data_IF_670147326442
#
_entry.id   IF_670147326442
#
_cell.length_a   1.000
_cell.length_b   1.000
_cell.length_c   1.000
_cell.angle_alpha   90.00
_cell.angle_beta   90.00
_cell.angle_gamma   90.00
#
_symmetry.space_group_name_H-M   'P 1'
#
loop_
_entity.id
_entity.type
_entity.pdbx_description
1 polymer ?
#
# COMPACT_ATOMS: atom_id res chain seq x y z
N UNK A 1 -9.11 -6.77 5.10
CA UNK A 1 -10.34 -5.99 3.86
C UNK A 1 -11.50 -6.27 4.98
N UNK A 2 -12.43 -8.02 5.31
CA UNK A 2 -13.34 -8.07 5.88
C UNK A 2 -13.99 -7.40 6.25
N UNK A 3 -13.21 -6.68 7.91
CA UNK A 3 -13.69 -6.30 8.75
C UNK A 3 -14.13 -4.82 7.86
N UNK A 4 -13.26 -4.06 7.59
CA UNK A 4 -13.75 -2.71 6.86
C UNK A 4 -15.26 -2.98 6.37
N UNK A 5 -15.36 -4.02 5.42
CA UNK A 5 -16.05 -4.50 4.32
C UNK A 5 -17.22 -4.48 5.10
N UNK A 6 -17.50 -5.14 6.78
CA UNK A 6 -18.53 -5.10 7.33
C UNK A 6 -18.65 -4.05 8.36
N UNK A 7 -17.77 -3.51 8.48
CA UNK A 7 -18.39 -1.77 9.18
C UNK A 7 -18.77 -1.11 8.22
N UNK A 8 -18.62 -0.92 7.13
CA UNK A 8 -18.97 -0.04 5.95
C UNK A 8 -20.30 -0.65 5.85
N UNK A 9 -20.79 -1.84 5.64
CA UNK A 9 -22.52 -2.30 5.95
C UNK A 9 -22.79 -2.05 6.44
N UNK A 10 -22.62 -2.08 8.45
CA UNK A 10 -22.66 -1.48 9.25
C UNK A 10 -22.90 -0.19 9.67
N UNK A 11 -21.98 0.70 9.30
CA UNK A 11 -22.02 2.20 9.16
C UNK A 11 -21.76 2.84 8.13
N UNK A 12 -22.87 2.85 7.29
CA UNK A 12 -22.57 3.75 5.43
C UNK A 12 -21.95 5.19 5.67
N UNK A 13 -20.68 5.51 4.87
CA UNK A 13 -20.55 6.49 5.16
C UNK A 13 -19.67 6.98 5.74
N UNK A 14 -18.86 5.76 6.41
CA UNK A 14 -17.90 6.50 7.49
C UNK A 14 -16.52 5.48 6.74
N UNK A 15 -15.34 6.07 7.20
CA UNK A 15 -14.31 5.70 7.32
C UNK A 15 -13.71 4.77 8.61
N UNK A 16 -12.75 3.67 8.38
CA UNK A 16 -12.73 3.08 9.13
C UNK A 16 -10.64 2.49 9.48
N UNK A 17 -10.24 2.74 9.87
CA UNK A 17 -8.60 2.42 10.31
C UNK A 17 -8.66 1.13 11.06
N UNK A 18 -8.51 -0.06 10.74
CA UNK A 18 -8.44 -1.12 10.94
C UNK A 18 -6.99 -2.34 11.15
N UNK A 19 -6.93 -3.12 11.98
CA UNK A 19 -6.06 -4.50 11.83
C UNK A 19 -6.26 -5.31 11.48
N UNK A 20 -5.27 -6.13 10.62
CA UNK A 20 -5.33 -7.80 10.57
C UNK A 20 -4.50 -8.41 11.64
N UNK A 21 -4.65 -9.95 11.53
CA UNK A 21 -4.22 -10.98 12.39
C UNK A 21 -2.80 -10.58 12.85
N UNK A 22 -1.79 -10.22 12.10
CA UNK A 22 -0.42 -9.38 12.29
C UNK A 22 -0.70 -8.58 13.82
N UNK A 23 -1.76 -7.63 13.54
CA UNK A 23 -1.63 -7.06 15.04
C UNK A 23 -1.99 -7.12 15.79
N UNK A 24 -3.34 -8.43 15.86
CA UNK A 24 -4.51 -9.00 17.11
C UNK A 24 -2.99 -9.58 17.87
N UNK A 25 -1.88 -10.77 16.94
CA UNK A 25 -0.91 -11.48 17.54
C UNK A 25 0.33 -10.58 17.38
N UNK A 26 -0.01 -8.91 17.98
CA UNK A 26 1.50 -8.11 18.15
C UNK A 26 2.70 -8.58 17.53
N UNK A 27 2.83 -9.00 16.25
CA UNK A 27 3.70 -8.39 15.72
C UNK A 27 4.32 -7.31 15.52
N UNK A 28 5.59 -7.41 15.67
CA UNK A 28 6.43 -5.98 15.93
C UNK A 28 6.52 -4.64 14.42
N UNK A 29 5.94 -5.38 13.46
CA UNK A 29 5.86 -4.90 11.93
C UNK A 29 4.83 -4.89 11.55
N UNK A 30 3.58 -5.14 12.07
CA UNK A 30 2.12 -4.89 11.95
C UNK A 30 1.65 -3.46 11.67
N UNK A 31 0.97 -3.31 10.78
CA UNK A 31 0.33 -2.04 10.75
C UNK A 31 -1.69 -1.83 10.94
N UNK A 32 -2.16 -0.86 11.07
CA UNK A 32 -3.22 -0.66 10.17
C UNK A 32 -3.57 -0.20 8.73
N UNK A 33 -4.52 -0.89 8.50
CA UNK A 33 -4.99 -0.12 6.93
C UNK A 33 -5.97 1.11 7.21
N UNK A 34 -6.32 2.27 6.43
CA UNK A 34 -7.44 2.92 6.03
C UNK A 34 -8.18 2.52 4.95
N UNK A 35 -9.69 2.49 5.10
CA UNK A 35 -10.55 2.37 4.06
C UNK A 35 -9.94 1.18 3.08
N UNK A 36 -9.37 0.17 3.49
CA UNK A 36 -8.62 -1.20 3.02
C UNK A 36 -7.81 -0.64 2.08
N UNK A 37 -7.14 1.05 1.73
CA UNK A 37 -6.40 1.40 0.40
C UNK A 37 -4.81 1.97 1.10
N UNK A 38 -5.39 2.41 2.32
CA UNK A 38 -3.72 3.31 2.86
C UNK A 38 -3.21 2.46 3.95
N UNK A 39 -2.16 2.10 3.76
CA UNK A 39 -1.48 1.43 5.31
C UNK A 39 -0.51 2.82 5.73
N UNK A 40 -0.83 2.53 7.53
CA UNK A 40 -0.47 3.43 8.26
C UNK A 40 0.05 2.27 9.62
N UNK A 41 1.51 2.99 10.13
CA UNK A 41 2.07 3.04 10.99
C UNK A 41 2.93 2.11 11.09
N UNK A 42 4.05 2.03 10.41
CA UNK A 42 5.38 1.38 10.37
C UNK A 42 5.66 1.58 11.60
N UNK A 43 6.85 0.19 12.37
CA UNK A 43 6.67 0.44 13.41
C UNK A 43 5.81 -0.06 14.56
N UNK A 44 4.96 -0.73 14.45
CA UNK A 44 4.40 -1.63 14.86
C UNK A 44 3.07 -1.36 15.85
N UNK A 45 2.23 0.08 14.92
CA UNK A 45 0.51 1.07 15.39
C UNK A 45 -0.33 -0.66 15.38
N UNK A 46 0.05 -1.50 14.65
CA UNK A 46 -1.04 -2.84 14.30
C UNK A 46 -1.08 -3.14 15.92
N UNK A 47 -0.04 -3.84 16.49
CA UNK A 47 0.64 -4.49 17.54
C UNK A 47 0.41 -3.78 18.92
N UNK A 48 0.10 -2.59 18.59
CA UNK A 48 -0.39 -1.14 19.95
C UNK A 48 -1.98 -1.52 19.73
N UNK A 49 -2.36 -1.14 18.57
CA UNK A 49 -3.64 -1.91 18.60
C UNK A 49 -4.14 -3.08 18.98
N UNK A 50 -3.47 -4.45 18.79
CA UNK A 50 -4.04 -5.55 19.10
C UNK A 50 -3.50 -5.48 20.69
N UNK A 51 -2.21 -4.96 21.74
CA UNK A 51 -2.22 -4.91 22.98
C UNK A 51 -3.53 -4.41 23.57
N UNK A 52 -4.25 -3.44 23.10
CA UNK A 52 -5.24 -2.92 23.33
C UNK A 52 -7.06 -3.44 23.51
N UNK A 53 -6.75 -4.73 22.58
CA UNK A 53 -8.12 -5.55 22.39
C UNK A 53 -8.36 -4.68 21.47
N UNK A 54 -7.74 -3.43 20.33
CA UNK A 54 -8.74 -2.43 19.61
C UNK A 54 -9.05 -2.97 18.56
N UNK A 55 -10.21 -3.71 17.35
CA UNK A 55 -9.79 -4.47 16.55
C UNK A 55 -9.86 -3.17 15.21
N UNK A 56 -10.48 -2.29 15.15
CA UNK A 56 -10.69 -1.26 14.74
C UNK A 56 -11.45 0.47 15.07
N UNK A 57 -11.25 1.51 13.97
CA UNK A 57 -12.02 2.64 14.70
C UNK A 57 -12.41 2.83 13.49
N UNK A 58 -14.05 3.47 13.80
CA UNK A 58 -14.91 3.12 12.35
C UNK A 58 -15.46 5.12 13.32
N UNK A 59 -15.56 5.76 11.78
CA UNK A 59 -15.83 7.41 12.17
C UNK A 59 -16.46 8.00 11.11
N UNK A 60 -18.00 8.51 11.56
CA UNK A 60 -18.43 9.23 10.73
C UNK A 60 -18.80 10.76 11.29
N UNK A 61 -18.64 11.61 10.49
CA UNK A 61 -19.46 12.95 10.92
C UNK A 61 -19.79 13.64 9.80
N UNK A 62 -20.60 14.78 10.26
CA UNK A 62 -21.37 14.96 9.03
C UNK A 62 -21.50 16.83 9.55
N UNK A 63 -20.32 17.19 10.59
CA UNK A 63 -20.47 18.04 11.46
C UNK A 63 -19.35 19.19 9.95
N UNK A 64 -19.20 20.85 10.43
CA UNK A 64 -18.40 21.41 9.47
C UNK A 64 -17.43 21.73 10.32
N UNK A 65 -16.08 21.70 9.30
CA UNK A 65 -14.92 21.95 10.06
C UNK A 65 -15.00 23.33 9.24
N UNK A 66 -15.31 24.44 10.31
CA UNK A 66 -14.56 25.77 10.60
C UNK A 66 -13.51 26.29 10.43
N UNK A 67 -13.11 27.36 9.53
CA UNK A 67 -11.59 28.17 9.06
C UNK A 67 -12.00 29.40 9.80
N UNK A 68 -10.75 30.06 9.56
CA UNK A 68 -10.66 31.37 9.95
C UNK A 68 -11.58 32.56 9.06
N UNK A 69 -10.80 32.28 8.06
CA UNK A 69 -11.57 33.04 7.03
C UNK A 69 -11.74 32.44 5.58
N UNK A 70 -12.81 32.20 5.73
CA UNK A 70 -13.51 31.01 4.77
C UNK A 70 -13.35 31.38 3.01
N UNK A 71 -13.71 32.81 2.69
CA UNK A 71 -13.39 32.81 1.14
C UNK A 71 -11.52 32.74 0.91
N UNK A 72 -10.67 33.68 1.97
CA UNK A 72 -9.25 33.66 1.79
C UNK A 72 -8.73 32.23 1.93
N UNK A 73 -9.56 31.32 2.48
CA UNK A 73 -9.04 29.46 2.45
C UNK A 73 -9.70 29.26 0.97
N UNK A 74 -10.66 29.48 0.70
CA UNK A 74 -11.40 28.67 -0.71
C UNK A 74 -10.08 29.15 -1.90
N UNK A 75 -9.85 30.49 -1.96
CA UNK A 75 -8.90 31.13 -2.66
C UNK A 75 -7.44 30.00 -2.98
N UNK A 76 -6.75 29.84 -1.79
CA UNK A 76 -5.82 29.63 -1.09
C UNK A 76 -6.12 27.88 -2.13
N UNK A 77 -6.97 27.33 -1.74
CA UNK A 77 -7.21 26.02 -2.45
C UNK A 77 -7.41 26.21 -4.03
N UNK A 78 -8.14 27.23 -4.56
CA UNK A 78 -8.23 27.06 -5.72
C UNK A 78 -7.12 27.41 -6.33
N UNK A 79 -6.15 28.27 -5.91
CA UNK A 79 -4.73 28.18 -6.33
C UNK A 79 -4.01 27.36 -6.26
N UNK A 80 -4.01 26.26 -5.10
CA UNK A 80 -3.38 24.98 -5.52
C UNK A 80 -4.11 24.07 -6.32
N UNK A 81 -5.23 24.04 -6.34
CA UNK A 81 -6.12 22.77 -7.83
C UNK A 81 -5.45 23.69 -8.95
N UNK A 82 -5.56 24.44 -9.52
CA UNK A 82 -5.02 25.28 -10.66
C UNK A 82 -3.47 24.47 -10.84
N UNK A 83 -2.82 24.97 -9.62
CA UNK A 83 -1.27 24.43 -10.09
C UNK A 83 -0.92 22.87 -10.29
N UNK A 84 -1.79 22.25 -9.69
CA UNK A 84 -2.16 20.67 -9.85
C UNK A 84 -2.41 20.40 -11.21
N UNK A 85 -3.06 21.13 -11.47
CA UNK A 85 -4.04 20.63 -13.01
C UNK A 85 -3.03 21.16 -14.17
N UNK A 86 -2.23 22.41 -13.83
CA UNK A 86 -1.25 22.62 -14.93
C UNK A 86 0.57 22.15 -14.39
N UNK A 87 0.11 20.90 -13.48
CA UNK A 87 1.77 20.19 -13.52
C UNK A 87 1.84 19.35 -14.19
N UNK A 88 2.60 19.24 -15.25
CA UNK A 88 3.00 19.09 -16.75
C UNK A 88 3.17 17.17 -16.19
N UNK A 89 3.69 17.03 -15.39
CA UNK A 89 3.24 14.98 -15.14
C UNK A 89 2.17 14.99 -14.26
N UNK A 90 1.25 15.42 -14.16
CA UNK A 90 -0.19 15.23 -13.63
C UNK A 90 -0.39 13.86 -14.24
N UNK A 91 -0.66 13.61 -15.53
CA UNK A 91 -1.25 12.53 -16.20
C UNK A 91 -0.58 11.59 -15.41
N UNK A 92 0.67 11.27 -16.17
CA UNK A 92 1.60 10.42 -15.61
C UNK A 92 1.46 9.75 -14.45
N UNK A 93 1.39 11.00 -13.34
CA UNK A 93 1.03 10.66 -11.90
C UNK A 93 -0.46 9.87 -11.81
N UNK A 94 -1.45 10.20 -12.55
CA UNK A 94 -2.76 9.88 -12.34
C UNK A 94 -2.58 8.28 -12.96
N UNK A 95 -1.67 8.28 -13.93
CA UNK A 95 -2.00 6.89 -14.30
C UNK A 95 -0.92 6.11 -13.25
N UNK A 96 -0.01 5.80 -13.42
CA UNK A 96 1.04 5.27 -12.59
C UNK A 96 1.49 5.50 -11.38
N UNK A 97 1.18 6.71 -10.58
CA UNK A 97 0.97 6.73 -9.26
C UNK A 97 2.10 6.87 -8.85
N UNK A 98 2.88 6.24 -7.42
CA UNK A 98 3.95 6.33 -7.29
C UNK A 98 5.28 6.06 -8.25
N UNK A 99 4.72 4.86 -9.27
CA UNK A 99 5.67 4.87 -10.61
C UNK A 99 6.40 6.00 -11.08
N UNK A 100 5.53 6.77 -11.29
CA UNK A 100 5.73 8.02 -11.80
C UNK A 100 7.07 8.72 -11.74
N UNK A 101 7.58 8.06 -10.33
CA UNK A 101 9.10 8.83 -9.55
C UNK A 101 9.71 7.40 -10.06
N UNK A 102 9.82 6.16 -10.90
CA UNK A 102 10.67 4.83 -10.48
C UNK A 102 11.85 5.33 -10.87
N UNK A 103 12.21 6.33 -11.90
CA UNK A 103 13.93 6.67 -12.05
C UNK A 103 14.67 6.97 -10.55
N UNK A 104 13.80 7.72 -9.92
CA UNK A 104 14.35 8.13 -8.41
C UNK A 104 14.98 7.24 -7.54
N UNK A 105 13.54 6.27 -7.48
CA UNK A 105 13.80 5.02 -6.44
C UNK A 105 14.75 3.96 -7.65
N UNK A 106 14.61 4.16 -8.57
CA UNK A 106 15.53 3.05 -8.50
C UNK A 106 17.18 2.99 -8.45
N UNK A 107 17.44 4.84 -8.47
CA UNK A 107 18.53 5.03 -8.21
C UNK A 107 19.14 5.09 -6.57
N UNK A 108 17.65 5.30 -5.66
CA UNK A 108 17.96 5.39 -4.38
C UNK A 108 18.51 3.75 -4.06
N UNK A 109 17.73 2.71 -4.79
CA UNK A 109 17.74 1.53 -4.32
C UNK A 109 18.71 0.72 -5.15
N UNK A 110 20.14 1.99 -5.95
CA UNK A 110 21.10 0.99 -6.49
C UNK A 110 20.66 0.04 -7.48
N UNK A 111 19.75 0.19 -7.98
CA UNK A 111 19.05 -0.87 -9.05
C UNK A 111 19.45 -0.16 -10.42
N UNK A 112 20.23 -0.88 -11.55
CA UNK A 112 20.84 -0.80 -12.90
C UNK A 112 19.48 -0.32 -13.53
N UNK A 113 19.37 0.76 -13.96
CA UNK A 113 18.34 1.29 -14.92
C UNK A 113 17.59 0.33 -16.08
N UNK A 114 18.42 -0.44 -16.32
CA UNK A 114 18.18 -1.45 -17.48
C UNK A 114 17.22 -2.69 -16.70
N UNK A 115 17.75 -2.93 -15.31
CA UNK A 115 16.81 -4.59 -14.56
C UNK A 115 16.00 -3.50 -14.10
N UNK A 116 16.23 -2.27 -13.95
CA UNK A 116 14.65 -1.58 -13.35
C UNK A 116 13.58 -2.11 -14.45
N UNK A 117 13.85 -1.55 -15.42
CA UNK A 117 12.89 -1.17 -17.02
C UNK A 117 12.44 -2.58 -16.90
N UNK A 118 13.02 -3.66 -16.69
CA UNK A 118 12.42 -5.21 -17.34
C UNK A 118 11.64 -5.24 -15.93
N UNK A 119 12.34 -5.52 -14.37
CA UNK A 119 11.79 -5.72 -13.74
C UNK A 119 10.05 -4.97 -13.25
N UNK A 120 10.18 -4.05 -13.24
CA UNK A 120 8.50 -2.37 -13.17
C UNK A 120 8.13 -2.32 -14.16
N UNK A 121 8.03 -3.06 -15.16
CA UNK A 121 7.01 -2.26 -16.09
C UNK A 121 5.89 -1.94 -15.50
N UNK A 122 5.66 -0.99 -16.00
CA UNK A 122 4.20 0.10 -15.07
C UNK A 122 3.03 -0.59 -16.48
N UNK A 123 3.21 -0.86 -17.38
CA UNK A 123 2.05 -1.45 -18.38
C UNK A 123 1.36 -2.40 -18.06
N UNK A 124 2.06 -3.70 -17.43
CA UNK A 124 1.38 -4.46 -16.71
C UNK A 124 0.76 -4.56 -15.36
N UNK A 125 0.70 -3.23 -14.85
CA UNK A 125 -0.22 -3.00 -13.91
C UNK A 125 -0.96 -2.14 -14.37
N UNK A 126 -0.81 -1.14 -15.45
CA UNK A 126 -1.78 -0.16 -15.21
C UNK A 126 -3.14 -0.97 -16.65
N UNK A 127 -2.05 -1.83 -17.30
CA UNK A 127 -2.72 -2.39 -18.76
C UNK A 127 -3.86 -3.43 -18.44
N UNK A 128 -3.48 -4.48 -17.60
CA UNK A 128 -4.09 -5.89 -17.03
C UNK A 128 -4.58 -6.03 -16.25
N UNK A 129 -4.75 -5.85 -14.96
CA UNK A 129 -4.88 -5.68 -13.51
C UNK A 129 -5.81 -4.64 -13.25
N UNK A 130 -5.14 -3.21 -13.68
CA UNK A 130 -6.01 -1.69 -12.91
C UNK A 130 -7.36 -2.17 -13.28
N UNK A 131 -8.37 -1.94 -12.35
CA UNK A 131 -10.02 -1.65 -12.26
C UNK A 131 -10.41 -0.28 -12.23
N UNK A 132 -9.99 0.13 -11.11
CA UNK A 132 -10.18 1.81 -10.48
C UNK A 132 -8.55 2.62 -10.09
N UNK A 133 -8.68 3.57 -10.23
CA UNK A 133 -7.93 4.79 -9.94
C UNK A 133 -8.25 4.92 -8.28
N UNK A 134 -8.00 5.72 -7.40
CA UNK A 134 -8.26 5.60 -6.01
C UNK A 134 -7.70 7.16 -5.51
N UNK A 135 -8.53 8.01 -5.28
CA UNK A 135 -7.25 9.55 -4.71
C UNK A 135 -7.99 9.32 -3.17
N UNK A 136 -7.24 9.80 -2.35
CA UNK A 136 -7.70 10.52 -0.67
C UNK A 136 -8.41 11.23 -1.04
N UNK A 137 -9.05 11.62 0.44
CA UNK A 137 -10.38 12.73 0.56
C UNK A 137 -9.30 13.84 -0.05
N UNK A 138 -10.15 14.68 -0.64
CA UNK A 138 -9.59 16.43 -1.38
C UNK A 138 -8.88 16.00 -2.47
N UNK A 139 -7.84 14.38 -2.61
CA UNK A 139 -6.27 14.27 -3.49
C UNK A 139 -6.87 15.19 -4.89
N UNK A 140 -6.75 15.67 -5.73
CA UNK A 140 -6.79 16.09 -7.36
C UNK A 140 -6.06 14.98 -8.38
N UNK A 141 -4.86 14.17 -7.69
CA UNK A 141 -3.96 13.02 -8.50
C UNK A 141 -4.33 11.82 -8.39
N UNK A 142 -5.40 11.26 -7.85
CA UNK A 142 -5.42 9.29 -7.67
C UNK A 142 -4.59 9.04 -8.28
N UNK A 143 -3.65 8.82 -6.47
CA UNK A 143 -2.37 8.02 -7.27
C UNK A 143 -2.78 6.78 -6.80
N UNK A 144 -3.72 5.77 -5.66
CA UNK A 144 -3.50 4.60 -5.49
C UNK A 144 -4.37 4.04 -6.47
N UNK A 145 -4.58 2.32 -6.03
CA UNK A 145 -5.24 1.57 -6.75
C UNK A 145 -5.74 0.25 -6.66
N UNK A 146 -6.70 0.26 -7.34
CA UNK A 146 -7.67 -1.30 -7.03
C UNK A 146 -7.47 -2.29 -8.33
N UNK A 147 -6.37 -3.53 -7.74
CA UNK A 147 -6.16 -3.93 -8.89
C UNK A 147 -6.56 -5.33 -8.88
N UNK A 148 -7.16 -6.40 -9.52
CA UNK A 148 -7.63 -7.39 -10.01
C UNK A 148 -7.16 -8.70 -10.88
N UNK A 149 -6.96 -9.38 -10.81
CA UNK A 149 -6.10 -11.11 -11.41
C UNK A 149 -7.94 -11.47 -12.25
N UNK A 150 -7.41 -11.53 -13.83
CA UNK A 150 -8.46 -12.08 -14.40
C UNK A 150 -8.67 -13.76 -14.12
N UNK A 151 -9.58 -13.78 -13.73
CA UNK A 151 -9.49 -15.24 -13.29
C UNK A 151 -9.65 -15.78 -11.95
N UNK A 152 -9.16 -15.10 -11.10
CA UNK A 152 -9.29 -15.10 -9.92
C UNK A 152 -9.83 -14.30 -8.93
N UNK A 153 -10.28 -14.65 -7.47
CA UNK A 153 -10.71 -14.29 -6.42
C UNK A 153 -9.56 -13.44 -5.78
N UNK A 154 -8.95 -12.31 -6.16
CA UNK A 154 -7.73 -11.51 -5.73
C UNK A 154 -7.85 -10.48 -5.92
N UNK A 155 -8.23 -9.37 -4.96
CA UNK A 155 -8.57 -7.71 -5.03
C UNK A 155 -7.11 -7.42 -4.12
N UNK A 156 -6.47 -6.69 -4.75
CA UNK A 156 -5.97 -5.50 -3.96
C UNK A 156 -5.72 -3.80 -3.99
N UNK A 157 -6.08 -3.60 -2.91
CA UNK A 157 -6.14 -2.00 -2.66
C UNK A 157 -5.27 -1.50 -2.43
N UNK A 158 -4.25 -0.77 -3.05
CA UNK A 158 -2.84 -0.65 -3.03
C UNK A 158 -2.54 0.85 -2.72
N UNK A 159 -1.92 1.21 -1.59
CA UNK A 159 -1.43 2.70 -1.94
C UNK A 159 -0.59 2.89 -3.03
N UNK A 160 0.44 1.96 -3.71
CA UNK A 160 1.14 1.77 -4.49
C UNK A 160 1.42 0.58 -5.28
N UNK A 161 2.02 0.00 -6.54
CA UNK A 161 2.40 -0.94 -6.77
C UNK A 161 4.03 -1.30 -6.79
N UNK A 162 4.46 -0.10 -6.67
CA UNK A 162 6.02 -0.18 -6.60
C UNK A 162 7.14 -0.66 -6.01
N UNK A 163 6.31 -0.65 -4.32
CA UNK A 163 6.59 -1.17 -3.41
C UNK A 163 6.81 -2.91 -3.44
N UNK A 164 5.55 -2.91 -3.05
CA UNK A 164 5.97 -4.88 -3.37
C UNK A 164 6.83 -5.27 -4.77
N UNK A 165 6.94 -4.91 -5.95
CA UNK A 165 7.31 -4.77 -6.86
C UNK A 165 9.10 -5.17 -6.63
N UNK A 166 9.50 -4.06 -5.86
CA UNK A 166 11.03 -4.10 -5.10
C UNK A 166 10.87 -4.44 -4.38
N UNK A 167 10.58 -5.00 -3.26
CA UNK A 167 10.37 -6.07 -2.09
C UNK A 167 10.55 -7.54 -2.24
N UNK A 168 9.46 -7.69 -3.30
CA UNK A 168 9.08 -9.12 -3.54
C UNK A 168 9.65 -9.41 -4.93
N UNK A 169 9.16 -8.22 -5.70
CA UNK A 169 9.53 -8.85 -7.35
C UNK A 169 11.12 -8.77 -7.49
N UNK A 170 11.90 -7.49 -7.30
CA UNK A 170 13.09 -7.66 -7.40
C UNK A 170 14.07 -7.82 -6.56
N UNK A 171 14.08 -8.03 -5.13
CA UNK A 171 14.80 -8.85 -4.22
C UNK A 171 14.80 -9.99 -3.68
N UNK A 172 13.18 -10.97 -4.21
CA UNK A 172 13.49 -12.27 -4.51
C UNK A 172 13.38 -12.97 -5.52
N UNK A 173 13.86 -12.20 -6.70
CA UNK A 173 13.56 -12.66 -8.18
C UNK A 173 11.92 -13.03 -8.63
N UNK A 174 11.04 -12.49 -8.18
CA UNK A 174 9.64 -12.78 -8.11
C UNK A 174 8.86 -12.01 -9.92
N UNK A 175 9.22 -12.44 -10.79
CA UNK A 175 8.83 -12.24 -12.12
C UNK A 175 7.50 -11.66 -12.47
N UNK A 176 6.62 -12.98 -11.85
CA UNK A 176 4.91 -13.13 -12.13
C UNK A 176 4.32 -12.32 -11.53
N UNK A 177 3.59 -10.78 -11.89
CA UNK A 177 2.83 -9.92 -11.62
C UNK A 177 1.97 -10.68 -10.49
N UNK A 178 1.63 -11.40 -10.76
CA UNK A 178 0.10 -12.28 -10.12
C UNK A 178 0.35 -13.02 -8.88
N UNK A 179 1.94 -13.51 -9.05
CA UNK A 179 2.56 -13.61 -7.47
C UNK A 179 2.64 -12.22 -7.18
N UNK A 180 3.18 -11.04 -7.42
CA UNK A 180 3.63 -10.40 -6.81
C UNK A 180 2.16 -10.08 -5.95
N UNK A 181 0.63 -9.93 -6.60
CA UNK A 181 -0.60 -9.27 -6.64
C UNK A 181 -0.92 -10.19 -5.09
N UNK A 182 -0.69 -11.47 -5.31
CA UNK A 182 -1.00 -12.54 -4.46
C UNK A 182 -0.28 -12.36 -3.15
N UNK A 183 0.51 -12.11 -2.91
CA UNK A 183 1.78 -11.69 -1.53
C UNK A 183 1.48 -10.61 -1.31
N UNK A 184 0.94 -9.48 -2.24
CA UNK A 184 0.55 -8.14 -1.57
C UNK A 184 -0.88 -8.05 -0.91
N UNK A 185 -1.75 -9.11 -1.63
CA UNK A 185 -2.85 -9.09 -0.98
C UNK A 185 -3.06 -10.16 0.59
N UNK A 186 -2.13 -11.23 0.46
CA UNK A 186 -1.86 -11.59 1.80
C UNK A 186 -1.14 -10.84 2.98
N UNK A 187 -0.37 -9.68 2.29
CA UNK A 187 0.18 -8.70 3.18
C UNK A 187 -0.74 -7.76 4.02
N UNK A 188 -1.68 -7.48 3.24
CA UNK A 188 -2.01 -6.25 3.57
C UNK A 188 -3.42 -7.35 4.11
N UNK A 189 -3.94 -8.52 3.98
CA UNK A 189 -5.19 -8.92 4.42
C UNK A 189 -4.65 -9.07 6.27
N UNK A 190 -3.17 -9.74 6.32
CA UNK A 190 -2.36 -10.14 7.45
C UNK A 190 -2.00 -8.64 8.26
N UNK A 191 -2.70 -7.77 7.62
CA UNK A 191 -1.80 -6.13 8.15
C UNK A 191 -0.55 -6.07 8.77
N UNK A 192 0.31 -6.84 7.66
CA UNK A 192 2.58 -6.47 7.99
C UNK A 192 3.05 -5.57 7.06
N UNK A 193 3.69 -4.49 7.56
CA UNK A 193 4.71 -4.31 6.87
C UNK A 193 5.57 -4.75 5.89
N UNK A 194 5.02 -4.89 4.20
CA UNK A 194 6.01 -5.65 3.91
C UNK A 194 7.31 -5.21 3.21
N UNK A 195 8.29 -4.12 4.22
CA UNK A 195 9.32 -3.81 3.86
C UNK A 195 9.89 -4.33 4.56
N UNK A 196 9.23 -4.20 6.58
CA UNK A 196 10.34 -5.04 7.53
C UNK A 196 10.09 -6.84 7.00
N UNK A 197 9.17 -6.84 6.57
CA UNK A 197 9.07 -8.84 6.17
C UNK A 197 9.96 -8.86 4.99
N UNK A 198 9.68 -7.99 4.33
CA UNK A 198 10.66 -8.67 2.63
C UNK A 198 12.39 -8.53 3.49
N UNK A 199 12.63 -7.59 4.53
CA UNK A 199 13.92 -7.70 5.08
C UNK A 199 14.47 -8.74 6.10
N UNK A 200 13.40 -9.15 6.72
CA UNK A 200 13.52 -10.47 7.99
C UNK A 200 13.47 -11.76 6.62
N UNK A 201 12.84 -11.78 5.76
CA UNK A 201 12.44 -12.97 5.07
C UNK A 201 13.98 -12.64 4.88
N UNK A 202 14.73 -11.90 3.67
CA UNK A 202 16.41 -12.01 3.08
C UNK A 202 16.96 -12.00 4.29
N UNK A 203 17.22 -11.41 5.52
CA UNK A 203 17.99 -11.87 6.88
C UNK A 203 17.89 -13.31 6.38
N UNK A 204 16.59 -14.35 6.99
CA UNK A 204 16.53 -15.67 6.57
C UNK A 204 16.98 -16.49 5.69
N UNK A 205 16.82 -15.68 4.49
CA UNK A 205 17.38 -17.11 3.29
C UNK A 205 18.91 -16.79 3.34
N UNK A 206 19.89 -15.32 3.88
CA UNK A 206 20.99 -15.14 4.27
C UNK A 206 21.80 -16.02 5.06
N UNK A 207 20.94 -15.97 6.62
CA UNK A 207 21.32 -16.94 7.14
C UNK A 207 21.28 -18.67 7.10
N UNK A 208 20.19 -19.05 6.30
CA UNK A 208 20.04 -20.37 5.37
C UNK A 208 21.32 -20.96 4.60
N UNK A 209 21.42 -19.53 3.69
CA UNK A 209 22.73 -19.66 2.45
C UNK A 209 23.75 -20.36 2.80
N UNK A 210 24.01 -19.46 4.07
CA UNK A 210 25.60 -19.67 5.20
C UNK A 210 25.65 -21.08 6.04
N UNK A 211 24.58 -21.25 5.85
CA UNK A 211 23.90 -22.70 7.06
C UNK A 211 24.63 -22.82 8.17
N UNK A 212 23.94 -21.20 9.19
CA UNK A 212 23.78 -20.80 10.10
C UNK A 212 22.08 -21.45 10.70
N UNK A 213 21.21 -21.83 9.76
CA UNK A 213 20.09 -22.57 9.89
C UNK A 213 20.23 -22.96 8.88
N UNK A 214 19.10 -24.12 9.46
CA UNK A 214 18.69 -25.40 8.09
C UNK A 214 17.32 -25.51 8.37
N UNK A 215 16.88 -26.68 7.07
CA UNK A 215 15.33 -26.59 6.90
C UNK A 215 14.57 -27.04 8.33
N UNK A 216 14.93 -27.53 9.00
CA UNK A 216 14.42 -28.56 10.20
C UNK A 216 14.24 -26.82 10.72
N UNK A 217 14.82 -25.82 11.10
CA UNK A 217 14.92 -24.64 11.77
C UNK A 217 13.38 -23.53 11.14
N UNK A 218 13.13 -23.79 10.00
CA UNK A 218 12.71 -23.59 8.83
C UNK A 218 10.75 -24.53 8.90
N UNK A 219 10.84 -25.56 9.86
CA UNK A 219 9.85 -26.44 10.00
C UNK A 219 9.49 -27.64 9.10
N UNK A 220 10.33 -27.78 8.61
CA UNK A 220 10.20 -28.51 7.31
C UNK A 220 10.39 -28.27 5.74
#
# INVERSE_FOLDING_TARGET
>A
YDVTKRLWEEYPGSSVVAVGPAGERLVKFSLALVDNVATLGRGGLGAVFGSKNLKAVVVRGSGEVRVADAERFMDAVKGLYERIERYPFRSFVTEYGMMAGWAAWAEMFQIPREEAEAYFNQEVFSGKVRVATIACPSCPLSDKFLFRIPGEEVEVWATDYLTPLTVFGYLFQITDYRDILRITATVNQYGLDMLSLSNLVNFILGMYGEGAITREDLGG
#
